data_IF_470940220842
#
_entry.id   IF_470940220842
#
_cell.length_a   1.000
_cell.length_b   1.000
_cell.length_c   1.000
_cell.angle_alpha   90.00
_cell.angle_beta   90.00
_cell.angle_gamma   90.00
#
_symmetry.space_group_name_H-M   'P 1'
#
loop_
_entity.id
_entity.type
_entity.pdbx_description
1 polymer ?
#
# COMPACT_ATOMS: atom_id res chain seq x y z
N UNK A 1 49.14 -7.01 -8.60
CA UNK A 1 48.22 -6.54 -9.13
C UNK A 1 47.02 -5.34 -8.69
N UNK A 2 46.98 -4.64 -8.29
CA UNK A 2 46.58 -3.29 -7.92
C UNK A 2 45.23 -2.82 -8.04
N UNK A 3 44.03 -2.64 -7.69
CA UNK A 3 42.71 -2.07 -7.99
C UNK A 3 41.62 -2.29 -7.04
N UNK A 4 41.03 -1.70 -6.32
CA UNK A 4 41.02 -0.28 -6.49
C UNK A 4 39.73 0.15 -6.27
N UNK A 5 39.50 1.20 -4.94
CA UNK A 5 38.08 1.28 -4.41
C UNK A 5 37.82 2.45 -5.30
N UNK A 6 36.81 2.64 -5.53
CA UNK A 6 35.65 3.64 -6.07
C UNK A 6 33.95 3.48 -5.15
N UNK A 7 33.99 4.18 -4.33
CA UNK A 7 33.04 5.51 -4.51
C UNK A 7 31.79 5.16 -5.47
N UNK A 8 31.34 4.78 -4.27
CA UNK A 8 29.17 4.77 -4.44
C UNK A 8 29.03 6.24 -3.83
N UNK A 9 28.51 6.86 -4.74
CA UNK A 9 28.60 8.72 -4.10
C UNK A 9 27.56 9.04 -3.36
N UNK A 10 27.82 10.14 -2.08
CA UNK A 10 26.72 10.23 -1.04
C UNK A 10 25.30 10.66 -2.13
N UNK A 11 23.85 10.54 -1.71
CA UNK A 11 23.21 11.42 -2.30
C UNK A 11 22.37 12.63 -1.69
N UNK A 12 23.00 14.20 -2.31
CA UNK A 12 22.38 15.13 -1.75
C UNK A 12 20.84 15.51 -2.58
N UNK A 13 20.41 15.39 -1.79
CA UNK A 13 18.95 15.97 -1.71
C UNK A 13 18.83 17.49 -1.70
N UNK A 14 18.74 17.90 -2.97
CA UNK A 14 17.57 19.52 -3.12
C UNK A 14 17.79 19.68 -5.04
N UNK A 15 16.77 20.10 -5.22
CA UNK A 15 16.31 20.93 -6.06
C UNK A 15 16.66 20.34 -7.85
N UNK A 16 15.38 20.87 -8.44
CA UNK A 16 14.83 21.27 -9.85
C UNK A 16 13.61 21.28 -10.17
N UNK A 17 13.09 22.07 -10.09
CA UNK A 17 11.52 22.78 -11.01
C UNK A 17 10.63 21.15 -12.42
N UNK A 18 9.59 21.97 -12.30
CA UNK A 18 9.11 21.10 -13.34
C UNK A 18 9.16 21.72 -14.86
N UNK A 19 8.89 20.91 -15.90
CA UNK A 19 8.92 21.45 -17.16
C UNK A 19 7.50 21.61 -17.66
N UNK A 20 6.91 22.65 -18.26
CA UNK A 20 5.52 23.19 -19.33
C UNK A 20 5.43 22.18 -19.87
N UNK A 21 3.96 22.78 -20.39
CA UNK A 21 2.93 21.41 -21.25
C UNK A 21 3.08 22.01 -22.68
N UNK A 22 3.16 20.77 -23.65
CA UNK A 22 2.81 21.28 -24.68
C UNK A 22 1.63 20.43 -25.86
N UNK A 23 0.48 21.74 -26.09
CA UNK A 23 -0.46 21.00 -26.96
C UNK A 23 -0.39 20.48 -28.35
N UNK A 24 -1.16 19.36 -28.33
CA UNK A 24 -0.76 18.62 -29.87
C UNK A 24 -2.75 18.35 -29.96
N UNK A 25 -3.60 18.84 -30.70
CA UNK A 25 -4.72 18.46 -31.13
C UNK A 25 -4.54 17.81 -32.47
N UNK A 26 -5.50 16.82 -32.05
CA UNK A 26 -5.79 15.51 -33.01
C UNK A 26 -7.38 14.95 -33.28
N UNK A 27 -8.00 15.84 -33.60
CA UNK A 27 -9.81 15.10 -33.71
C UNK A 27 -9.57 13.64 -34.63
N UNK A 28 -10.22 12.92 -34.64
CA UNK A 28 -11.02 12.16 -35.19
C UNK A 28 -12.41 11.38 -34.79
N UNK A 29 -13.63 11.50 -35.40
CA UNK A 29 -15.20 11.04 -34.90
C UNK A 29 -15.20 9.73 -35.86
N UNK A 30 -15.98 8.81 -35.11
CA UNK A 30 -16.53 7.71 -35.35
C UNK A 30 -17.89 7.57 -34.45
N UNK A 31 -19.17 7.44 -35.15
CA UNK A 31 -20.33 6.94 -34.82
C UNK A 31 -20.91 6.14 -34.14
N UNK A 32 -21.62 6.33 -32.74
CA UNK A 32 -22.55 6.24 -32.14
C UNK A 32 -23.08 4.47 -32.57
N UNK A 33 -23.60 3.73 -31.43
CA UNK A 33 -24.79 3.20 -31.72
C UNK A 33 -25.69 2.94 -29.95
N UNK A 34 -26.89 3.36 -30.28
CA UNK A 34 -28.01 3.53 -29.14
C UNK A 34 -27.97 2.04 -28.43
N UNK A 35 -28.33 1.78 -26.99
CA UNK A 35 -29.06 1.21 -26.63
C UNK A 35 -29.56 1.65 -25.32
N UNK A 36 -30.51 1.34 -24.50
CA UNK A 36 -31.11 2.23 -23.34
C UNK A 36 -31.20 1.35 -22.35
N UNK A 37 -30.40 1.77 -20.82
CA UNK A 37 -30.95 1.59 -19.87
C UNK A 37 -30.64 3.04 -19.02
N UNK A 38 -32.38 3.23 -18.18
CA UNK A 38 -32.60 4.45 -17.42
C UNK A 38 -32.83 3.99 -16.29
N UNK A 39 -31.74 4.51 -15.25
CA UNK A 39 -31.89 5.17 -13.72
C UNK A 39 -32.05 6.32 -13.48
N UNK A 40 -32.94 7.13 -13.44
CA UNK A 40 -32.85 8.75 -12.83
C UNK A 40 -31.99 8.66 -11.43
N UNK A 41 -31.10 9.82 -11.64
CA UNK A 41 -31.18 10.44 -10.16
C UNK A 41 -31.34 11.85 -10.30
N UNK A 42 -32.26 12.69 -10.58
CA UNK A 42 -32.74 13.72 -9.93
C UNK A 42 -31.17 14.71 -9.25
N UNK A 43 -31.03 15.58 -10.50
CA UNK A 43 -30.27 16.89 -9.94
C UNK A 43 -30.99 17.63 -8.86
N UNK A 44 -30.73 17.84 -8.16
CA UNK A 44 -31.30 19.04 -7.12
C UNK A 44 -30.23 19.91 -7.12
N UNK A 45 -30.45 21.25 -7.74
CA UNK A 45 -29.84 22.26 -7.77
C UNK A 45 -30.06 23.31 -6.28
N UNK A 46 -29.93 23.19 -5.19
CA UNK A 46 -30.11 23.56 -3.99
C UNK A 46 -28.50 24.68 -3.95
N UNK A 47 -29.53 25.85 -3.98
CA UNK A 47 -28.51 27.08 -3.90
C UNK A 47 -29.12 27.53 -2.53
N UNK A 48 -27.97 27.19 -1.75
CA UNK A 48 -27.71 27.47 -0.52
C UNK A 48 -25.81 27.60 -0.02
N UNK A 49 -25.06 28.56 0.39
CA UNK A 49 -24.16 28.36 1.16
C UNK A 49 -23.83 27.38 2.04
N UNK A 50 -23.56 26.23 2.32
CA UNK A 50 -23.58 24.92 2.67
C UNK A 50 -21.72 24.80 2.63
N UNK A 51 -21.35 24.45 3.93
CA UNK A 51 -19.86 24.48 3.42
C UNK A 51 -19.80 23.22 3.01
N UNK A 52 -18.80 23.44 1.83
CA UNK A 52 -18.91 22.53 1.06
C UNK A 52 -18.59 21.10 1.28
N UNK A 53 -19.47 20.46 1.39
CA UNK A 53 -19.27 18.72 2.35
C UNK A 53 -18.33 18.44 1.96
N UNK A 54 -17.51 17.32 2.75
CA UNK A 54 -16.48 16.96 2.76
C UNK A 54 -15.69 16.62 1.39
N UNK A 55 -14.66 16.93 0.93
CA UNK A 55 -13.86 16.45 -0.30
C UNK A 55 -13.19 15.83 -0.13
N UNK A 56 -13.07 14.43 -0.63
CA UNK A 56 -11.01 13.30 -0.82
C UNK A 56 -10.73 13.69 -2.40
N UNK A 57 -9.78 13.08 -2.14
CA UNK A 57 -9.07 13.52 -3.85
C UNK A 57 -8.77 11.53 -3.68
N UNK A 58 -8.90 11.29 -5.25
CA UNK A 58 -8.91 9.63 -5.35
C UNK A 58 -8.24 9.87 -6.48
N UNK A 59 -7.45 8.62 -6.49
CA UNK A 59 -6.48 8.06 -7.87
C UNK A 59 -7.18 6.81 -8.31
N UNK A 60 -7.89 7.18 -9.29
CA UNK A 60 -8.27 5.86 -9.89
C UNK A 60 -7.63 4.78 -10.44
N UNK A 61 -8.55 3.68 -9.97
CA UNK A 61 -7.09 2.75 -10.82
C UNK A 61 -7.74 2.19 -12.09
N UNK A 62 -7.34 2.99 -12.65
CA UNK A 62 -7.14 2.84 -14.17
C UNK A 62 -5.72 3.68 -14.68
N UNK A 63 -4.66 2.01 -15.30
CA UNK A 63 -3.67 2.12 -15.67
C UNK A 63 -3.45 3.58 -16.86
N UNK A 64 -4.29 3.76 -17.66
CA UNK A 64 -3.82 4.99 -18.31
C UNK A 64 -4.21 6.25 -18.24
N UNK A 65 -4.27 6.66 -16.91
CA UNK A 65 -4.94 7.76 -15.75
C UNK A 65 -3.75 7.99 -14.52
N UNK A 66 -2.67 8.88 -15.21
CA UNK A 66 -1.90 9.10 -13.92
C UNK A 66 -2.18 10.55 -13.37
N UNK A 67 -3.60 11.17 -13.04
CA UNK A 67 -3.98 12.02 -11.83
C UNK A 67 -5.23 11.76 -11.28
N UNK A 68 -5.05 12.86 -10.29
CA UNK A 68 -5.89 12.36 -9.16
C UNK A 68 -7.43 13.61 -9.65
N UNK A 69 -8.78 13.01 -8.92
CA UNK A 69 -9.54 13.77 -8.97
C UNK A 69 -10.24 13.71 -7.88
N UNK A 70 -10.79 15.11 -7.56
CA UNK A 70 -11.41 15.89 -6.81
C UNK A 70 -12.97 14.53 -6.50
N UNK A 71 -13.56 14.09 -5.32
CA UNK A 71 -14.62 14.02 -5.28
C UNK A 71 -15.35 14.17 -3.78
N UNK A 72 -16.54 14.66 -3.75
CA UNK A 72 -17.50 14.79 -2.56
C UNK A 72 -17.79 13.69 -1.88
N UNK A 73 -18.06 13.51 -0.61
CA UNK A 73 -17.90 12.38 0.15
C UNK A 73 -19.80 12.65 0.45
N UNK A 74 -20.59 11.68 0.17
CA UNK A 74 -22.57 11.79 0.08
C UNK A 74 -22.26 12.10 1.67
N UNK A 75 -23.49 12.74 2.28
CA UNK A 75 -23.84 13.41 3.55
C UNK A 75 -24.66 12.14 4.16
N UNK A 76 -24.87 10.83 3.42
CA UNK A 76 -25.60 9.62 4.32
C UNK A 76 -24.23 9.06 4.68
N UNK A 77 -23.39 9.09 3.97
CA UNK A 77 -22.47 8.39 4.47
C UNK A 77 -22.04 8.32 6.05
N UNK A 78 -22.08 9.86 6.75
CA UNK A 78 -21.81 10.49 8.24
C UNK A 78 -23.20 10.06 8.99
N UNK A 79 -24.38 9.70 8.03
CA UNK A 79 -25.56 8.90 9.09
C UNK A 79 -25.48 7.70 9.32
N UNK A 80 -24.79 6.75 8.29
CA UNK A 80 -24.39 5.45 8.27
C UNK A 80 -23.03 4.82 8.98
N UNK A 81 -21.89 5.42 9.64
CA UNK A 81 -20.84 5.47 9.77
C UNK A 81 -19.97 5.21 8.31
N UNK A 82 -20.12 5.07 7.35
CA UNK A 82 -18.88 5.09 6.07
C UNK A 82 -18.67 6.37 6.41
N UNK A 83 -18.64 7.30 6.71
CA UNK A 83 -18.09 8.99 6.81
C UNK A 83 -16.95 8.90 8.31
N UNK A 84 -17.11 7.83 8.84
CA UNK A 84 -15.66 7.63 9.98
C UNK A 84 -15.16 6.42 9.91
N UNK A 85 -15.58 5.45 8.79
CA UNK A 85 -14.47 4.75 8.15
C UNK A 85 -13.79 5.23 7.12
N UNK A 86 -14.28 6.36 6.29
CA UNK A 86 -13.48 7.15 5.39
C UNK A 86 -12.59 7.30 5.64
N UNK A 87 -11.46 7.34 4.87
CA UNK A 87 -9.70 8.35 5.32
C UNK A 87 -9.11 7.92 3.96
N UNK A 88 -7.54 8.13 4.08
CA UNK A 88 -6.72 8.13 3.29
C UNK A 88 -6.48 6.53 3.06
N UNK A 89 -6.05 6.00 2.27
CA UNK A 89 -6.15 4.86 1.70
C UNK A 89 -7.15 3.93 1.63
N UNK A 90 -8.70 4.61 2.25
CA UNK A 90 -9.34 3.77 1.49
C UNK A 90 -9.83 4.00 0.15
N UNK A 91 -10.34 2.12 -0.53
CA UNK A 91 -10.52 1.97 -1.78
C UNK A 91 -11.91 2.53 -1.75
N UNK A 92 -12.65 3.38 -2.93
CA UNK A 92 -13.97 3.65 -3.56
C UNK A 92 -13.62 3.58 -4.44
N UNK A 93 -15.00 3.36 -5.13
CA UNK A 93 -15.78 3.75 -6.22
C UNK A 93 -16.51 5.22 -7.04
N UNK A 94 -15.54 5.46 -8.02
CA UNK A 94 -15.75 6.67 -8.33
C UNK A 94 -16.56 6.61 -9.72
N UNK A 95 -17.31 7.85 -10.56
CA UNK A 95 -17.35 7.80 -11.66
C UNK A 95 -16.68 8.78 -12.21
N UNK A 96 -15.57 7.92 -13.43
CA UNK A 96 -14.42 9.02 -14.66
C UNK A 96 -15.32 8.17 -15.80
N UNK A 97 -15.47 9.43 -16.64
CA UNK A 97 -15.82 9.05 -18.18
C UNK A 97 -17.11 8.20 -18.03
N UNK A 98 -18.09 8.35 -17.04
CA UNK A 98 -19.45 7.95 -17.35
C UNK A 98 -19.31 6.21 -16.84
N UNK A 99 -18.15 5.75 -16.71
CA UNK A 99 -17.85 4.46 -16.11
C UNK A 99 -17.95 4.35 -14.31
N UNK A 100 -18.27 3.26 -13.91
CA UNK A 100 -17.84 3.18 -12.35
C UNK A 100 -16.58 2.52 -12.82
N UNK A 101 -15.46 3.15 -11.62
CA UNK A 101 -14.30 2.09 -11.79
C UNK A 101 -13.55 2.29 -10.22
N UNK A 102 -12.79 1.55 -10.13
CA UNK A 102 -11.84 1.83 -8.67
C UNK A 102 -11.07 2.98 -8.11
N UNK A 103 -10.96 3.54 -6.78
CA UNK A 103 -9.43 3.94 -7.01
C UNK A 103 -9.58 4.10 -5.20
N UNK A 104 -8.22 4.81 -4.64
CA UNK A 104 -7.86 5.21 -3.46
C UNK A 104 -8.42 6.21 -3.15
N UNK A 105 -8.76 6.50 -1.77
CA UNK A 105 -8.68 7.75 -1.22
C UNK A 105 -7.06 8.41 -1.01
N UNK A 106 -6.21 9.38 -1.81
CA UNK A 106 -4.85 9.91 -1.37
C UNK A 106 -4.89 10.92 -0.63
N UNK A 107 -5.76 11.81 -0.57
CA UNK A 107 -5.66 12.78 0.15
C UNK A 107 -7.58 13.16 0.87
N UNK A 108 -7.73 13.65 1.90
CA UNK A 108 -9.18 13.92 2.40
C UNK A 108 -8.88 15.94 2.99
N UNK A 109 -10.32 15.97 3.12
CA UNK A 109 -10.67 17.62 3.23
C UNK A 109 -9.75 18.17 2.23
N UNK A 110 -10.26 17.99 1.31
CA UNK A 110 -9.31 18.74 0.66
C UNK A 110 -10.25 20.13 0.06
N UNK A 111 -9.79 20.89 -0.36
CA UNK A 111 -10.43 22.42 -0.93
C UNK A 111 -10.16 22.09 -2.65
N UNK A 112 -11.33 21.62 -3.36
CA UNK A 112 -11.67 21.50 -4.53
C UNK A 112 -10.97 22.98 -5.25
N UNK A 113 -11.10 22.63 -6.66
CA UNK A 113 -9.87 24.37 -7.53
C UNK A 113 -11.01 24.82 -8.07
N UNK A 114 -11.81 25.81 -7.84
CA UNK A 114 -13.30 27.12 -8.45
C UNK A 114 -13.64 26.52 -9.30
N UNK A 115 -15.02 27.00 -9.45
CA UNK A 115 -16.07 26.25 -10.68
C UNK A 115 -16.18 24.99 -10.94
N UNK A 116 -15.57 23.75 -10.19
CA UNK A 116 -15.46 22.57 -10.72
C UNK A 116 -16.61 21.83 -9.93
N UNK A 117 -17.26 21.18 -10.73
CA UNK A 117 -18.87 20.65 -10.19
C UNK A 117 -18.47 18.95 -9.55
N UNK A 118 -18.45 18.72 -8.37
CA UNK A 118 -18.02 17.48 -8.12
C UNK A 118 -19.19 16.45 -7.90
N UNK A 119 -18.44 15.34 -8.57
CA UNK A 119 -19.16 14.01 -8.70
C UNK A 119 -19.21 13.34 -6.82
N UNK A 120 -20.28 12.68 -6.43
CA UNK A 120 -20.45 11.84 -4.97
C UNK A 120 -19.60 10.92 -5.32
N UNK A 121 -18.90 10.40 -4.22
CA UNK A 121 -17.96 8.56 -4.01
C UNK A 121 -19.46 7.78 -4.33
N UNK A 122 -19.17 6.79 -5.06
CA UNK A 122 -20.48 5.74 -5.86
C UNK A 122 -20.24 4.68 -4.67
N UNK A 123 -19.21 4.07 -4.34
CA UNK A 123 -19.20 3.44 -2.96
C UNK A 123 -18.20 3.41 -2.03
N UNK A 124 -18.03 3.15 -0.91
CA UNK A 124 -16.92 2.81 0.47
C UNK A 124 -16.37 1.38 -0.10
N UNK A 125 -15.71 0.99 -0.83
CA UNK A 125 -15.27 -0.83 -1.12
C UNK A 125 -14.37 -1.31 0.01
N UNK A 126 -14.06 -0.69 1.58
CA UNK A 126 -12.98 -1.20 2.67
C UNK A 126 -11.68 -0.07 2.58
N UNK A 127 -10.76 -1.04 3.00
CA UNK A 127 -9.33 -0.43 3.43
C UNK A 127 -8.60 -0.31 2.23
N UNK A 128 -7.57 0.04 2.02
CA UNK A 128 -5.89 0.39 1.32
C UNK A 128 -5.23 0.16 2.09
N UNK A 129 -4.06 0.11 0.83
CA UNK A 129 -2.58 1.01 1.83
C UNK A 129 -3.03 2.02 2.77
N UNK A 130 -1.78 1.84 3.85
CA UNK A 130 -1.62 3.26 4.53
C UNK A 130 -1.38 4.01 3.72
N UNK A 131 -1.15 5.36 4.71
CA UNK A 131 -0.69 6.81 4.15
C UNK A 131 0.79 6.42 3.37
N UNK A 132 1.54 5.67 4.50
CA UNK A 132 2.83 5.38 4.26
C UNK A 132 3.01 4.57 3.31
N UNK A 133 2.43 3.37 3.04
CA UNK A 133 1.98 2.56 1.59
C UNK A 133 2.18 3.45 0.22
N UNK A 134 1.33 4.83 0.33
CA UNK A 134 1.08 5.54 -0.47
C UNK A 134 2.12 6.08 -1.08
N UNK A 135 2.61 6.76 -0.16
CA UNK A 135 3.88 7.32 0.07
C UNK A 135 5.30 6.77 -0.87
N UNK A 136 5.39 5.42 -0.03
CA UNK A 136 6.38 5.24 -0.67
C UNK A 136 5.76 4.28 -2.37
N UNK A 137 4.61 3.73 -2.56
CA UNK A 137 3.97 3.55 -3.56
C UNK A 137 4.73 4.57 -4.60
N UNK A 138 4.07 5.98 -4.19
CA UNK A 138 4.91 7.45 -5.42
C UNK A 138 6.02 7.30 -5.51
N UNK A 139 7.21 6.97 -4.44
CA UNK A 139 8.53 7.27 -4.60
C UNK A 139 8.99 6.17 -5.40
N UNK A 140 8.34 4.94 -5.16
CA UNK A 140 9.20 3.83 -6.26
C UNK A 140 8.24 3.81 -7.58
N UNK A 141 7.08 4.64 -8.15
CA UNK A 141 6.75 5.01 -9.04
C UNK A 141 7.37 6.09 -9.89
N UNK A 142 8.00 6.93 -9.04
CA UNK A 142 8.97 7.85 -9.60
C UNK A 142 10.63 6.93 -9.75
N UNK A 143 11.09 6.53 -8.66
CA UNK A 143 12.35 5.80 -9.03
C UNK A 143 11.94 4.58 -9.80
N UNK A 144 11.31 4.10 -10.69
CA UNK A 144 11.33 3.19 -11.53
C UNK A 144 10.61 3.45 -12.96
N UNK A 145 9.93 4.71 -12.82
CA UNK A 145 9.35 5.62 -14.01
C UNK A 145 7.90 4.62 -14.33
N UNK A 146 7.37 3.87 -12.96
CA UNK A 146 6.56 2.81 -13.46
C UNK A 146 4.79 3.52 -13.05
N UNK A 147 3.70 3.30 -12.78
CA UNK A 147 2.36 3.70 -12.47
C UNK A 147 2.67 2.85 -11.25
N UNK A 148 2.32 4.33 -10.56
CA UNK A 148 1.24 4.35 -9.24
C UNK A 148 0.43 3.58 -8.53
N UNK A 149 -0.53 2.99 -10.03
CA UNK A 149 -1.79 2.08 -9.10
C UNK A 149 -1.54 0.98 -9.19
N UNK A 150 -0.11 0.44 -9.98
CA UNK A 150 0.57 -0.79 -9.40
C UNK A 150 0.84 -1.04 -8.45
N UNK A 151 1.56 -0.11 -7.70
CA UNK A 151 2.08 -0.48 -6.60
C UNK A 151 0.51 -0.33 -5.41
N UNK A 152 0.26 1.17 -5.40
CA UNK A 152 -1.23 0.85 -4.36
C UNK A 152 -1.81 -0.44 -5.11
N UNK A 153 -2.48 -0.99 -6.57
CA UNK A 153 -2.85 -2.58 -6.61
C UNK A 153 -2.05 -3.53 -5.73
N UNK A 154 -0.80 -3.66 -5.56
CA UNK A 154 -0.29 -4.55 -4.78
C UNK A 154 -0.50 -4.47 -3.61
N UNK A 155 -0.30 -3.18 -3.09
CA UNK A 155 -0.60 -3.05 -1.41
C UNK A 155 -2.13 -3.22 -1.15
N UNK A 156 -2.34 -3.29 -1.80
CA UNK A 156 -4.30 -3.57 -1.66
C UNK A 156 -4.29 -5.07 -1.28
N UNK A 157 -6.05 -5.17 -0.29
CA UNK A 157 -6.09 -6.59 -0.13
C UNK A 157 -6.65 -6.99 -1.42
N UNK A 158 -6.76 -8.33 -1.90
CA UNK A 158 -7.28 -8.90 -2.86
C UNK A 158 -8.67 -9.29 -2.54
N UNK A 159 -9.24 -9.08 -1.71
CA UNK A 159 -10.61 -9.04 -1.45
C UNK A 159 -10.82 -7.74 -0.31
N UNK A 160 -12.62 -7.76 0.06
CA UNK A 160 -12.85 -6.42 0.44
C UNK A 160 -12.67 -6.73 2.10
N UNK A 161 -11.94 -5.65 2.56
CA UNK A 161 -11.61 -5.30 4.16
C UNK A 161 -12.66 -4.76 4.52
N UNK A 162 -13.61 -4.53 5.14
CA UNK A 162 -14.00 -3.71 6.19
C UNK A 162 -14.04 -2.98 7.09
N UNK A 163 -13.17 -4.31 7.89
CA UNK A 163 -12.64 -3.86 9.54
C UNK A 163 -11.41 -4.69 9.92
N UNK A 164 -10.61 -4.53 10.37
CA UNK A 164 -9.80 -5.40 10.47
C UNK A 164 -9.89 -6.60 12.04
N UNK A 165 -9.47 -7.52 12.18
CA UNK A 165 -9.58 -8.72 13.14
C UNK A 165 -8.55 -8.09 14.39
N UNK A 166 -8.90 -8.63 15.32
CA UNK A 166 -8.30 -8.45 16.91
C UNK A 166 -6.63 -8.12 16.89
N UNK A 167 -5.82 -7.43 17.36
CA UNK A 167 -4.53 -7.44 16.79
C UNK A 167 -4.26 -9.11 17.62
N UNK A 168 -3.22 -9.36 17.03
CA UNK A 168 -2.90 -10.96 17.51
C UNK A 168 -2.61 -10.44 19.40
N UNK A 169 -2.69 -11.81 19.87
CA UNK A 169 -2.35 -11.25 21.94
C UNK A 169 -1.12 -11.19 21.54
N UNK A 170 -0.54 -11.07 22.62
CA UNK A 170 0.80 -11.18 23.39
C UNK A 170 2.01 -12.63 23.27
N UNK A 171 2.31 -13.48 22.20
CA UNK A 171 3.03 -14.71 22.27
C UNK A 171 4.21 -14.64 22.54
N UNK A 172 4.82 -15.15 23.64
CA UNK A 172 5.94 -15.94 23.86
C UNK A 172 6.71 -16.47 23.07
N UNK A 173 7.77 -15.29 21.88
CA UNK A 173 8.45 -15.73 20.70
C UNK A 173 9.81 -16.87 21.42
N UNK A 174 9.82 -18.32 21.28
CA UNK A 174 10.89 -18.82 22.15
C UNK A 174 12.31 -18.08 21.51
N UNK A 175 13.08 -18.49 22.24
CA UNK A 175 14.38 -17.94 22.39
C UNK A 175 15.30 -18.66 21.63
N UNK A 176 16.50 -18.39 21.27
CA UNK A 176 17.44 -19.25 20.58
C UNK A 176 18.46 -18.69 20.69
N UNK A 177 19.44 -20.27 21.38
CA UNK A 177 20.82 -19.82 21.64
C UNK A 177 21.87 -19.20 20.36
N UNK A 178 21.46 -18.98 19.42
CA UNK A 178 21.87 -18.09 18.05
C UNK A 178 21.79 -16.78 18.58
N UNK A 179 22.19 -16.33 19.38
CA UNK A 179 22.13 -14.91 19.81
C UNK A 179 22.92 -13.70 19.13
N UNK A 180 23.57 -14.07 18.83
CA UNK A 180 24.57 -13.68 17.63
C UNK A 180 23.65 -12.77 16.59
N UNK A 181 22.75 -14.15 15.97
CA UNK A 181 21.52 -13.41 14.99
C UNK A 181 20.27 -12.31 15.30
N UNK A 182 20.38 -12.02 16.63
CA UNK A 182 19.44 -11.32 17.10
C UNK A 182 19.79 -10.15 17.15
N UNK A 183 21.75 -9.83 17.55
CA UNK A 183 22.42 -8.30 17.60
C UNK A 183 22.42 -8.14 16.07
N UNK A 184 22.35 -8.59 14.72
CA UNK A 184 21.77 -8.56 13.70
C UNK A 184 20.95 -7.71 13.32
N UNK A 185 19.90 -7.73 13.79
CA UNK A 185 18.83 -6.54 14.07
C UNK A 185 18.96 -5.17 14.92
N UNK A 186 19.86 -5.28 15.47
CA UNK A 186 20.18 -3.95 16.15
C UNK A 186 20.46 -2.54 15.13
N UNK A 187 19.76 -1.56 15.41
CA UNK A 187 20.03 -0.82 14.75
C UNK A 187 21.32 0.15 14.22
N UNK A 188 22.41 -0.15 12.88
CA UNK A 188 23.21 0.41 12.92
C UNK A 188 23.12 1.80 12.54
N UNK A 189 24.54 2.88 13.44
CA UNK A 189 24.20 3.73 13.37
C UNK A 189 24.47 5.21 12.18
N UNK A 190 24.44 4.39 11.07
CA UNK A 190 24.21 4.95 9.96
C UNK A 190 22.43 4.56 9.53
N UNK A 191 22.15 3.86 10.06
CA UNK A 191 20.67 3.29 9.34
C UNK A 191 20.44 2.13 8.44
N UNK A 192 21.67 2.14 7.75
CA UNK A 192 22.19 0.86 6.64
C UNK A 192 21.76 -0.89 7.52
N UNK A 193 20.67 -0.95 6.51
CA UNK A 193 20.70 -2.82 6.49
C UNK A 193 22.01 -3.75 6.85
N UNK A 194 21.82 -4.44 8.27
CA UNK A 194 22.87 -5.55 8.61
C UNK A 194 22.64 -6.35 7.58
N UNK A 195 24.00 -7.36 6.81
CA UNK A 195 23.92 -8.17 5.98
C UNK A 195 24.45 -9.64 7.26
N UNK A 196 23.49 -10.28 7.09
CA UNK A 196 24.07 -11.52 7.84
C UNK A 196 24.10 -12.94 6.61
N UNK A 197 25.17 -13.28 6.86
CA UNK A 197 25.88 -14.02 6.00
C UNK A 197 25.66 -15.91 6.56
N UNK A 198 25.08 -16.61 6.21
CA UNK A 198 24.92 -17.75 6.66
C UNK A 198 25.68 -19.13 5.76
N UNK A 199 26.04 -19.79 6.37
CA UNK A 199 26.17 -21.08 5.80
C UNK A 199 24.58 -22.13 5.09
N UNK A 200 24.78 -22.43 3.60
CA UNK A 200 23.89 -22.93 3.02
C UNK A 200 22.62 -23.65 3.92
N UNK A 201 23.46 -24.59 5.01
CA UNK A 201 22.65 -25.43 6.18
C UNK A 201 22.30 -25.10 7.38
N UNK A 202 22.63 -23.95 7.20
CA UNK A 202 21.93 -23.12 8.79
C UNK A 202 20.43 -22.34 8.47
N UNK A 203 20.07 -22.71 9.84
CA UNK A 203 18.41 -22.25 9.47
C UNK A 203 18.11 -20.92 9.99
N UNK A 204 17.85 -20.39 9.33
CA UNK A 204 17.47 -18.81 9.68
C UNK A 204 16.43 -18.53 10.37
N UNK A 205 15.46 -19.82 10.70
CA UNK A 205 13.95 -19.14 11.75
C UNK A 205 14.23 -18.64 13.06
N UNK A 206 16.13 -18.58 14.03
CA UNK A 206 15.91 -17.83 14.88
C UNK A 206 16.36 -16.30 14.46
N UNK A 207 16.80 -15.92 13.37
CA UNK A 207 16.60 -14.56 12.75
C UNK A 207 14.94 -14.35 12.64
N UNK A 208 14.42 -14.87 12.33
CA UNK A 208 13.06 -14.33 11.88
C UNK A 208 12.33 -14.37 13.02
N UNK A 209 12.55 -15.30 14.28
CA UNK A 209 11.85 -15.39 15.68
C UNK A 209 12.57 -13.94 15.94
N UNK A 210 14.09 -13.65 16.17
CA UNK A 210 14.89 -12.55 17.02
C UNK A 210 13.92 -11.23 16.33
N UNK A 211 13.25 -10.94 14.84
CA UNK A 211 12.65 -10.10 14.34
C UNK A 211 10.93 -9.74 15.42
N UNK A 212 10.87 -10.90 15.34
CA UNK A 212 9.33 -11.27 15.85
C UNK A 212 8.96 -11.01 17.39
N UNK A 213 10.53 -11.03 18.26
CA UNK A 213 10.03 -10.54 19.37
C UNK A 213 10.66 -8.91 19.67
N UNK A 214 11.06 -7.97 18.57
CA UNK A 214 10.76 -6.93 18.57
C UNK A 214 9.44 -5.75 17.97
N UNK A 215 8.34 -6.92 18.19
CA UNK A 215 6.83 -6.49 17.78
C UNK A 215 6.16 -6.55 16.35
N UNK A 216 6.01 -5.95 15.67
CA UNK A 216 5.45 -6.84 14.31
C UNK A 216 6.68 -6.60 13.34
N UNK A 217 6.77 -7.38 12.68
CA UNK A 217 7.82 -7.98 11.52
C UNK A 217 7.42 -8.05 10.01
N UNK A 218 8.06 -7.56 9.28
CA UNK A 218 8.30 -8.38 7.96
C UNK A 218 8.99 -9.68 7.75
N UNK A 219 8.64 -10.26 7.01
CA UNK A 219 9.98 -11.44 6.39
C UNK A 219 9.39 -11.49 5.02
N UNK A 220 10.52 -11.04 4.34
CA UNK A 220 10.49 -11.13 2.78
C UNK A 220 11.33 -12.52 2.21
N UNK A 221 10.86 -13.59 1.99
CA UNK A 221 11.47 -14.44 0.84
C UNK A 221 11.59 -14.44 -0.33
N UNK A 222 11.81 -15.63 -1.16
CA UNK A 222 12.12 -14.93 -2.80
C UNK A 222 10.87 -15.68 -3.64
N UNK A 223 10.31 -16.61 -2.98
CA UNK A 223 8.86 -17.02 -3.88
C UNK A 223 8.03 -17.45 -2.78
N UNK A 224 7.11 -17.72 -2.94
CA UNK A 224 5.33 -17.67 -2.75
C UNK A 224 5.35 -19.23 -2.20
N UNK A 225 5.99 -20.30 -2.87
CA UNK A 225 5.67 -20.98 -2.03
C UNK A 225 7.09 -21.52 -0.87
N UNK A 226 8.20 -20.76 -0.70
CA UNK A 226 8.88 -20.41 0.76
C UNK A 226 8.37 -19.71 1.07
N UNK A 227 7.49 -18.77 1.41
CA UNK A 227 6.80 -18.17 2.12
C UNK A 227 5.75 -18.83 3.05
N UNK A 228 5.15 -19.95 2.32
CA UNK A 228 4.09 -20.50 2.58
C UNK A 228 4.61 -22.06 3.59
N UNK A 229 5.74 -22.47 3.13
CA UNK A 229 6.29 -23.34 4.15
C UNK A 229 7.06 -22.84 5.54
N UNK A 230 7.77 -21.60 5.17
CA UNK A 230 8.28 -20.67 6.19
C UNK A 230 6.90 -20.62 7.47
N UNK A 231 6.10 -20.26 6.54
CA UNK A 231 4.65 -19.77 7.25
C UNK A 231 4.03 -21.04 8.59
N UNK A 232 4.07 -22.06 7.71
CA UNK A 232 3.79 -23.31 7.91
C UNK A 232 5.01 -23.54 9.19
N UNK A 233 5.80 -23.53 8.78
CA UNK A 233 6.74 -24.15 10.06
C UNK A 233 6.70 -23.37 11.73
N UNK A 234 6.40 -21.93 11.18
CA UNK A 234 6.72 -20.61 12.31
C UNK A 234 4.92 -21.22 13.13
N UNK A 235 3.92 -21.09 12.36
CA UNK A 235 2.33 -21.97 12.76
C UNK A 235 2.69 -23.30 13.52
N UNK A 236 3.19 -23.65 13.37
CA UNK A 236 4.00 -25.05 14.26
C UNK A 236 4.59 -25.19 15.49
N UNK A 237 4.59 -23.65 15.70
CA UNK A 237 5.71 -23.46 17.11
C UNK A 237 4.78 -22.59 17.66
N UNK A 238 3.29 -22.35 17.18
CA UNK A 238 2.20 -21.66 17.93
C UNK A 238 2.33 -20.08 18.06
N UNK A 239 3.48 -19.64 17.13
CA UNK A 239 3.02 -18.48 16.35
C UNK A 239 2.46 -17.95 15.69
N UNK A 240 1.66 -16.79 15.61
CA UNK A 240 0.67 -16.16 14.79
C UNK A 240 1.48 -15.43 13.71
N UNK A 241 1.33 -15.96 12.49
CA UNK A 241 1.82 -15.27 11.19
C UNK A 241 0.64 -15.33 9.81
N UNK A 242 0.73 -13.98 9.45
CA UNK A 242 -0.02 -13.62 7.93
C UNK A 242 1.08 -14.12 7.08
N UNK A 243 0.14 -14.93 5.81
CA UNK A 243 0.42 -14.97 4.36
C UNK A 243 -0.11 -14.26 3.67
N UNK A 244 1.00 -13.33 3.27
CA UNK A 244 0.51 -12.38 1.74
C UNK A 244 0.54 -13.31 0.98
N UNK A 245 -0.67 -12.52 -0.06
CA UNK A 245 -1.32 -11.53 0.08
C UNK A 245 -2.68 -12.54 0.75
N UNK A 246 -2.80 -13.31 0.85
CA UNK A 246 -3.93 -13.82 1.42
C UNK A 246 -4.63 -13.52 2.54
N UNK A 247 -3.77 -13.21 3.43
CA UNK A 247 -4.20 -12.58 4.76
C UNK A 247 -3.88 -11.17 5.13
N UNK A 248 -4.17 -10.33 4.44
CA UNK A 248 -4.00 -8.97 4.17
C UNK A 248 -4.60 -8.28 5.78
N UNK A 249 -5.90 -8.46 5.71
CA UNK A 249 -6.63 -8.18 7.04
C UNK A 249 -5.52 -8.50 8.38
N UNK A 250 -5.22 -9.56 8.52
CA UNK A 250 -4.17 -9.94 9.60
C UNK A 250 -2.78 -9.24 9.64
N UNK A 251 -2.01 -9.16 8.65
CA UNK A 251 -1.29 -8.09 8.60
C UNK A 251 -1.19 -7.05 8.62
N UNK A 252 -2.46 -6.49 8.53
CA UNK A 252 -2.58 -5.04 9.10
C UNK A 252 -2.89 -4.94 10.23
N UNK A 253 -3.40 -6.10 10.76
CA UNK A 253 -4.40 -6.03 12.38
C UNK A 253 -2.23 -5.95 13.08
N UNK A 254 -1.11 -6.57 12.78
CA UNK A 254 0.13 -6.69 13.96
C UNK A 254 0.49 -8.09 13.62
N UNK A 255 1.72 -7.89 14.19
CA UNK A 255 2.17 -9.52 14.33
C UNK A 255 3.21 -9.47 13.25
N UNK A 256 3.36 -11.21 13.05
CA UNK A 256 4.83 -11.55 11.86
C UNK A 256 3.97 -11.89 10.69
N UNK A 257 4.39 -11.24 9.61
CA UNK A 257 3.91 -11.13 8.51
C UNK A 257 4.91 -11.92 7.21
N UNK A 258 4.97 -12.51 6.51
CA UNK A 258 5.31 -13.27 5.95
C UNK A 258 4.77 -13.34 4.05
N UNK A 259 5.72 -13.27 3.32
CA UNK A 259 5.43 -12.84 2.38
C UNK A 259 6.88 -13.04 0.60
N UNK A 260 6.27 -13.69 -0.43
CA UNK A 260 7.85 -12.84 -1.37
C UNK A 260 7.99 -11.41 -1.50
N UNK A 261 8.18 -11.46 -2.52
CA UNK A 261 9.07 -10.48 -3.16
C UNK A 261 7.50 -8.94 -3.36
N UNK A 262 6.01 -9.00 -3.45
CA UNK A 262 5.28 -8.39 -2.90
C UNK A 262 4.88 -7.90 -2.06
N UNK A 263 4.90 -8.61 -0.70
CA UNK A 263 4.63 -8.28 0.59
C UNK A 263 5.54 -6.86 0.64
N UNK A 264 6.98 -7.04 0.41
CA UNK A 264 7.29 -5.41 0.62
C UNK A 264 6.56 -4.19 0.36
N UNK A 265 5.58 -4.73 -0.02
CA UNK A 265 4.06 -3.27 0.42
C UNK A 265 2.99 -3.90 1.14
N UNK A 266 3.39 -4.76 1.96
CA UNK A 266 2.08 -5.26 2.53
C UNK A 266 1.67 -4.45 4.01
N UNK A 267 0.39 -4.47 4.08
CA UNK A 267 0.38 -3.25 5.40
C UNK A 267 1.20 -4.38 6.71
N UNK A 268 1.83 -3.54 7.93
CA UNK A 268 1.94 -3.98 9.28
C UNK A 268 1.62 -2.48 10.13
N UNK A 269 0.98 -3.11 10.91
CA UNK A 269 0.41 -1.96 12.15
C UNK A 269 1.67 -0.84 12.76
N UNK A 270 2.67 -1.55 13.47
CA UNK A 270 3.56 -0.25 14.11
C UNK A 270 5.12 -2.01 13.50
N UNK A 271 5.37 -1.53 12.18
CA UNK A 271 6.97 -1.94 11.62
C UNK A 271 8.11 -1.59 12.30
N UNK A 272 8.50 -2.76 13.28
CA UNK A 272 9.50 -3.04 14.32
C UNK A 272 10.95 -3.64 13.54
N UNK A 273 11.00 -4.49 12.67
CA UNK A 273 11.52 -5.06 11.92
C UNK A 273 11.12 -5.63 10.61
N UNK A 274 12.39 -5.69 9.66
CA UNK A 274 12.20 -6.53 8.13
C UNK A 274 13.82 -7.33 8.12
N UNK A 275 13.14 -8.44 7.96
CA UNK A 275 13.93 -9.47 7.56
C UNK A 275 13.99 -9.94 5.68
N UNK A 276 14.89 -10.10 5.02
CA UNK A 276 15.07 -10.72 4.02
C UNK A 276 15.66 -11.46 3.86
N UNK A 277 15.16 -12.78 3.41
CA UNK A 277 16.08 -14.14 3.44
C UNK A 277 16.07 -14.10 2.41
N UNK A 278 17.33 -14.93 1.76
CA UNK A 278 17.92 -15.28 0.29
C UNK A 278 17.91 -14.12 -0.47
N UNK A 279 18.26 -12.83 -0.31
CA UNK A 279 18.53 -11.37 -0.42
C UNK A 279 19.08 -11.43 -2.03
N UNK A 280 19.94 -12.75 -2.26
CA UNK A 280 20.91 -12.84 -3.74
C UNK A 280 20.09 -13.07 -5.01
N UNK A 281 18.67 -13.99 -4.40
CA UNK A 281 17.97 -14.86 -5.18
C UNK A 281 17.20 -13.71 -6.72
N UNK A 282 17.24 -14.18 -7.49
CA UNK A 282 16.33 -13.56 -8.59
C UNK A 282 14.87 -13.86 -8.61
N UNK A 283 14.65 -14.69 -8.53
CA UNK A 283 13.18 -15.34 -8.97
C UNK A 283 12.32 -14.21 -8.32
#
# INVERSE_FOLDING_TARGET
MTGGAGDQGRLDLDDVAPPQTGQGDGSVASASRSSRDAIGGTATSGSGTDAPGRVVRVIPDVAAVDRVFDYLVPSSWEGDGRGARLGVGSRVRVVLGGRRVGGWVVEDHVVPPEGVGLRPLARLSGMGPSPELIDLGRWAARRWVGPVVGFLATASPPTVVEALPAPPGPVDVPDSDARWMAGALDPTPDGSPTVVRLPPATDPIPLVLAAARLGDALVLVPTAAAASRLTTRIRRSGIAVALLPREWARAAAGGLVVGSRSAALAPVRDLRAVVVLDEHDEA
#
